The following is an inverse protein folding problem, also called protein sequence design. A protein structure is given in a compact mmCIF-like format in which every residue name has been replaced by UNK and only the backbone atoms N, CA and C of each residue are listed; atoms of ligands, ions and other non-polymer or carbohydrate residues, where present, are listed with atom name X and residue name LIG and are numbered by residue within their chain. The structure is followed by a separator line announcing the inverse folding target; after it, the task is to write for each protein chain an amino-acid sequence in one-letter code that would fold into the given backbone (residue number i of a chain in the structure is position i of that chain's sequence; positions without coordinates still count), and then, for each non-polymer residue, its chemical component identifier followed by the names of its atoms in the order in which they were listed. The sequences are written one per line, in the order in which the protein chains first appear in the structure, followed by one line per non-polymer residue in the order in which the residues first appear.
data_IF_981722972807
#
_entry.id   IF_981722972807
#
_cell.length_a   1.000
_cell.length_b   1.000
_cell.length_c   1.000
_cell.angle_alpha   90.00
_cell.angle_beta   90.00
_cell.angle_gamma   90.00
#
_symmetry.space_group_name_H-M   'P 1'
#
loop_
_entity.id
_entity.type
_entity.pdbx_description
1 polymer ?
#
# COMPACT_ATOMS: atom_id res chain seq x y z
N UNK A 1 -22.79 -48.47 -29.28
CA UNK A 1 -22.11 -48.21 -27.79
C UNK A 1 -23.27 -48.73 -27.09
N UNK A 2 -23.21 -49.26 -25.87
CA UNK A 2 -23.89 -49.56 -24.88
C UNK A 2 -24.27 -48.26 -24.34
N UNK A 3 -25.43 -48.32 -23.66
CA UNK A 3 -26.09 -46.87 -22.98
C UNK A 3 -25.17 -46.87 -21.70
N UNK A 4 -24.88 -48.08 -21.11
CA UNK A 4 -24.15 -48.24 -19.74
C UNK A 4 -22.57 -47.63 -19.84
N UNK A 5 -21.91 -47.73 -21.04
CA UNK A 5 -20.52 -46.93 -21.70
C UNK A 5 -20.78 -45.32 -21.56
N UNK A 6 -22.23 -45.18 -22.01
CA UNK A 6 -22.41 -43.38 -22.36
C UNK A 6 -23.02 -42.93 -20.94
N UNK A 7 -23.19 -43.68 -20.10
CA UNK A 7 -23.65 -43.24 -18.73
C UNK A 7 -22.08 -42.59 -18.05
N UNK A 8 -20.90 -44.03 -18.14
CA UNK A 8 -19.90 -43.62 -17.41
C UNK A 8 -18.77 -42.81 -17.79
N UNK A 9 -19.21 -42.24 -19.47
CA UNK A 9 -18.55 -41.55 -20.27
C UNK A 9 -18.84 -40.12 -19.55
N UNK A 10 -20.45 -39.79 -19.47
CA UNK A 10 -21.22 -38.46 -18.99
C UNK A 10 -20.64 -38.44 -17.61
N UNK A 11 -20.44 -39.19 -16.81
CA UNK A 11 -20.31 -38.85 -15.16
C UNK A 11 -18.68 -38.56 -14.79
N UNK A 12 -17.62 -39.37 -16.28
CA UNK A 12 -16.59 -38.88 -15.89
C UNK A 12 -15.96 -37.40 -16.55
N UNK A 13 -16.49 -37.38 -17.34
CA UNK A 13 -16.85 -35.70 -18.18
C UNK A 13 -17.02 -34.61 -16.86
N UNK A 14 -18.28 -34.64 -16.40
CA UNK A 14 -18.83 -34.03 -15.63
C UNK A 14 -17.49 -34.12 -14.23
N UNK A 15 -17.50 -34.72 -14.01
CA UNK A 15 -16.24 -34.93 -12.50
C UNK A 15 -15.06 -34.45 -12.93
N UNK A 16 -14.47 -34.52 -14.38
CA UNK A 16 -13.49 -33.35 -14.65
C UNK A 16 -13.97 -32.29 -14.89
N UNK A 17 -15.06 -31.69 -15.83
CA UNK A 17 -15.42 -30.42 -15.39
C UNK A 17 -15.32 -29.61 -14.02
N UNK A 18 -16.14 -30.32 -12.98
CA UNK A 18 -16.16 -29.97 -12.09
C UNK A 18 -14.62 -29.83 -11.45
N UNK A 19 -13.63 -30.65 -11.60
CA UNK A 19 -12.49 -30.76 -11.07
C UNK A 19 -11.95 -29.07 -11.63
N UNK A 20 -11.65 -29.25 -12.88
CA UNK A 20 -11.44 -27.95 -13.68
C UNK A 20 -11.59 -26.24 -13.15
N UNK A 21 -13.13 -26.52 -13.23
CA UNK A 21 -13.62 -25.79 -12.54
C UNK A 21 -13.14 -24.89 -11.21
N UNK A 22 -13.59 -25.71 -9.93
CA UNK A 22 -12.84 -25.53 -9.05
C UNK A 22 -11.08 -25.16 -8.80
N UNK A 23 -10.52 -25.68 -9.72
CA UNK A 23 -9.48 -25.41 -9.82
C UNK A 23 -8.82 -23.92 -10.36
N UNK A 24 -9.41 -23.76 -11.21
CA UNK A 24 -9.45 -22.37 -11.82
C UNK A 24 -9.92 -21.37 -10.59
N UNK A 25 -10.88 -21.73 -9.86
CA UNK A 25 -11.74 -20.61 -9.15
C UNK A 25 -10.51 -20.28 -7.93
N UNK A 26 -9.67 -21.75 -7.05
CA UNK A 26 -8.67 -21.87 -6.15
C UNK A 26 -7.73 -21.13 -6.29
N UNK A 27 -7.28 -20.87 -7.91
CA UNK A 27 -5.66 -20.30 -8.48
C UNK A 27 -6.11 -19.13 -8.51
N UNK A 28 -7.50 -18.50 -8.84
CA UNK A 28 -8.13 -17.22 -9.09
C UNK A 28 -8.02 -16.30 -7.72
N UNK A 29 -8.44 -17.24 -6.62
CA UNK A 29 -8.61 -16.49 -5.16
C UNK A 29 -7.13 -16.53 -4.72
N UNK A 30 -5.93 -17.61 -5.16
CA UNK A 30 -4.85 -17.58 -4.36
C UNK A 30 -4.32 -16.51 -5.44
N UNK A 31 -3.94 -16.40 -6.38
CA UNK A 31 -3.47 -15.03 -6.81
C UNK A 31 -3.84 -13.75 -6.03
N UNK A 32 -5.32 -13.40 -6.19
CA UNK A 32 -5.85 -12.10 -5.40
C UNK A 32 -5.09 -12.23 -4.16
N UNK A 33 -5.05 -12.98 -2.91
CA UNK A 33 -4.87 -13.12 -1.24
C UNK A 33 -3.09 -12.55 -1.86
N UNK A 34 -2.58 -13.19 -2.59
CA UNK A 34 -0.77 -12.76 -2.69
C UNK A 34 -0.70 -11.40 -3.54
N UNK A 35 -1.46 -11.02 -4.21
CA UNK A 35 -1.47 -9.43 -4.84
C UNK A 35 -2.29 -8.82 -3.13
N UNK A 36 -2.74 -9.19 -2.70
CA UNK A 36 -3.17 -8.43 -1.64
C UNK A 36 -2.16 -8.05 -0.16
N UNK A 37 -1.76 -9.28 -0.14
CA UNK A 37 -0.45 -9.67 1.02
C UNK A 37 0.76 -8.57 0.37
N UNK A 38 1.04 -8.86 -0.94
CA UNK A 38 1.83 -7.71 -1.37
C UNK A 38 1.74 -6.06 -1.40
N UNK A 39 0.92 -6.22 -1.63
CA UNK A 39 0.45 -4.34 -1.82
C UNK A 39 0.01 -3.84 0.17
N UNK A 40 -0.21 -4.56 1.19
CA UNK A 40 -0.79 -4.55 2.18
C UNK A 40 0.85 -4.44 3.11
N UNK A 41 2.01 -5.22 2.60
CA UNK A 41 3.16 -4.70 3.01
C UNK A 41 3.95 -3.79 2.41
N UNK A 42 3.83 -3.24 0.97
CA UNK A 42 4.36 -2.33 0.61
C UNK A 42 3.55 -1.08 1.16
N UNK A 43 2.27 -0.84 1.65
CA UNK A 43 1.80 0.36 2.54
C UNK A 43 1.81 0.60 3.51
N UNK A 44 2.06 -0.97 4.15
CA UNK A 44 3.10 -0.92 5.66
C UNK A 44 4.42 -0.24 5.63
N UNK A 45 5.13 -0.70 4.83
CA UNK A 45 6.68 -0.30 5.00
C UNK A 45 6.69 0.93 4.63
N UNK A 46 5.90 1.57 3.69
CA UNK A 46 5.33 2.90 3.43
C UNK A 46 5.05 3.95 4.52
N UNK A 47 4.37 3.32 4.99
CA UNK A 47 3.60 4.02 6.49
C UNK A 47 4.54 4.18 7.29
N UNK A 48 5.70 3.27 7.78
CA UNK A 48 6.69 3.53 8.46
C UNK A 48 7.73 3.90 8.29
N UNK A 49 8.39 4.04 7.11
CA UNK A 49 9.00 4.93 6.92
C UNK A 49 8.63 6.60 6.88
N UNK A 50 7.35 7.13 6.46
CA UNK A 50 6.94 8.12 6.48
C UNK A 50 7.17 8.12 7.98
N UNK A 51 6.56 7.85 8.92
CA UNK A 51 6.21 7.92 10.18
C UNK A 51 7.25 8.10 10.64
N UNK A 52 8.89 7.25 10.71
CA UNK A 52 9.91 7.47 11.11
C UNK A 52 10.58 8.47 10.92
N UNK A 53 10.40 8.96 9.58
CA UNK A 53 10.95 10.45 8.47
C UNK A 53 10.54 11.53 9.96
N UNK A 54 9.45 11.29 10.40
CA UNK A 54 8.89 12.87 10.97
C UNK A 54 9.45 12.78 12.24
N UNK A 55 10.07 11.48 13.09
CA UNK A 55 10.52 12.01 14.12
C UNK A 55 12.26 12.22 14.45
N UNK A 56 12.75 11.77 12.70
CA UNK A 56 14.42 11.71 12.75
C UNK A 56 14.87 13.51 12.48
N UNK A 57 16.47 13.44 12.60
CA UNK A 57 16.93 14.49 11.83
C UNK A 57 16.82 13.93 10.36
N UNK A 58 17.00 15.13 9.54
CA UNK A 58 17.03 14.42 7.74
C UNK A 58 18.40 14.42 7.57
N UNK A 59 18.48 12.94 7.10
CA UNK A 59 19.81 12.30 6.92
C UNK A 59 19.71 11.93 5.10
N UNK A 60 20.72 12.00 4.52
CA UNK A 60 20.31 11.38 3.15
C UNK A 60 19.69 10.08 2.86
N UNK A 61 19.86 9.55 4.14
CA UNK A 61 19.24 7.73 3.92
C UNK A 61 17.86 8.13 4.18
N UNK A 62 17.30 9.05 5.32
CA UNK A 62 15.81 8.79 5.69
C UNK A 62 15.16 9.88 4.29
N UNK A 63 15.73 11.04 3.50
CA UNK A 63 15.16 11.06 2.25
C UNK A 63 15.10 10.01 0.84
N UNK A 64 15.93 9.29 0.77
CA UNK A 64 15.74 7.80 0.34
C UNK A 64 14.72 7.19 0.72
N UNK A 65 14.28 6.78 1.71
CA UNK A 65 13.27 5.83 2.79
C UNK A 65 12.10 6.91 2.15
N UNK A 66 11.99 7.89 2.19
CA UNK A 66 11.19 8.82 2.10
C UNK A 66 10.56 8.80 0.50
N UNK A 67 11.07 9.16 0.00
CA UNK A 67 11.06 8.87 -1.99
C UNK A 67 11.04 7.84 -1.84
N UNK A 68 11.07 6.25 -1.27
CA UNK A 68 10.80 5.37 -1.78
C UNK A 68 9.48 4.74 -1.28
N UNK A 69 9.16 5.15 0.08
CA UNK A 69 7.83 5.00 0.69
C UNK A 69 6.54 6.06 -0.42
N UNK A 70 7.30 7.32 -0.92
CA UNK A 70 6.15 8.26 -2.19
C UNK A 70 6.15 6.87 -3.62
N UNK A 71 7.18 6.60 -3.77
CA UNK A 71 7.30 5.55 -5.07
C UNK A 71 5.96 4.10 -4.69
N UNK A 72 6.40 3.67 -3.88
CA UNK A 72 5.24 2.54 -3.07
C UNK A 72 3.62 3.01 -3.03
N UNK A 73 3.80 4.29 -2.72
CA UNK A 73 2.29 4.27 -2.78
C UNK A 73 1.70 4.94 -3.73
N UNK A 74 2.72 5.62 -4.96
CA UNK A 74 2.49 5.57 -6.65
C UNK A 74 1.61 4.34 -7.02
N UNK A 75 2.54 3.20 -6.71
CA UNK A 75 2.54 1.89 -7.50
C UNK A 75 1.34 0.94 -6.88
N UNK A 76 1.06 0.81 -5.35
CA UNK A 76 0.45 -0.08 -4.91
C UNK A 76 -1.12 0.86 -3.69
N UNK A 77 -0.84 2.25 -3.98
CA UNK A 77 -1.89 3.06 -3.62
C UNK A 77 -3.31 3.03 -3.78
N UNK A 78 -3.90 3.87 -3.41
CA UNK A 78 -5.55 3.98 -3.70
C UNK A 78 -5.36 6.12 -4.72
N UNK A 79 -6.40 5.93 -5.74
CA UNK A 79 -6.49 7.18 -5.98
C UNK A 79 -6.00 8.18 -5.05
N UNK A 80 -6.56 8.26 -3.90
CA UNK A 80 -6.72 8.95 -2.88
C UNK A 80 -5.65 9.36 -1.94
N UNK A 81 -4.69 8.09 -1.76
CA UNK A 81 -3.46 8.22 -1.32
C UNK A 81 -2.35 8.79 -2.64
N UNK A 82 -2.22 8.35 -3.35
CA UNK A 82 -2.19 8.88 -4.82
C UNK A 82 -1.97 10.24 -4.76
N UNK A 83 -3.03 10.76 -4.65
CA UNK A 83 -3.25 12.57 -4.30
C UNK A 83 -2.63 13.13 -3.37
N UNK A 84 -2.91 12.43 -2.34
CA UNK A 84 -2.10 13.48 -1.23
C UNK A 84 -0.23 12.93 -1.61
N UNK A 85 0.14 12.17 -1.64
CA UNK A 85 1.42 11.81 -2.20
C UNK A 85 1.77 12.47 -2.77
N UNK A 86 1.56 12.89 -4.18
CA UNK A 86 1.49 14.14 -5.19
C UNK A 86 1.25 15.63 -4.87
N UNK A 87 0.28 15.46 -3.73
CA UNK A 87 0.06 16.90 -2.68
C UNK A 87 1.69 17.46 -1.76
N UNK A 88 1.85 16.38 -1.54
CA UNK A 88 3.30 16.34 -0.49
C UNK A 88 4.75 16.30 -1.64
N UNK A 89 4.84 15.63 -2.71
CA UNK A 89 5.84 15.84 -3.46
C UNK A 89 5.70 17.33 -4.06
N UNK A 90 4.69 17.91 -4.08
CA UNK A 90 4.66 19.63 -4.54
C UNK A 90 4.90 20.34 -3.44
N UNK A 91 4.50 20.09 -2.34
CA UNK A 91 4.67 20.78 -1.41
C UNK A 91 6.29 20.80 -0.53
N UNK A 92 6.97 19.57 -1.24
CA UNK A 92 9.00 19.67 -1.31
C UNK A 92 9.28 20.53 -1.87
N UNK A 93 8.52 20.48 -3.06
CA UNK A 93 9.38 21.47 -4.02
C UNK A 93 9.02 23.18 -4.11
N UNK A 94 7.67 23.05 -3.56
CA UNK A 94 7.67 24.41 -3.67
C UNK A 94 8.03 24.96 -2.60
N UNK A 95 8.28 24.75 -0.86
CA UNK A 95 8.48 24.98 0.07
C UNK A 95 10.01 25.62 0.24
N UNK A 96 9.92 27.05 0.53
CA UNK A 96 11.45 27.18 1.19
C UNK A 96 11.26 27.05 2.16
N UNK A 97 10.17 27.16 3.42
CA UNK A 97 10.28 27.22 4.49
C UNK A 97 9.99 24.98 4.92
N UNK A 98 10.28 24.41 4.53
CA UNK A 98 10.73 23.18 5.32
C UNK A 98 9.48 22.61 6.12
N UNK A 99 8.30 23.26 6.16
CA UNK A 99 7.05 22.86 6.64
C UNK A 99 6.45 21.72 5.50
N UNK A 100 6.17 20.40 6.33
CA UNK A 100 5.56 19.25 5.13
C UNK A 100 4.43 18.55 6.52
N UNK A 101 2.82 18.64 5.84
CA UNK A 101 2.03 18.12 6.47
C UNK A 101 1.81 17.01 5.94
N UNK A 102 2.28 15.75 6.34
CA UNK A 102 2.44 14.38 6.18
C UNK A 102 0.81 13.70 7.05
N UNK A 103 0.41 14.19 7.74
CA UNK A 103 -1.09 13.85 8.51
C UNK A 103 -2.04 13.70 7.73
N UNK A 104 -2.41 13.92 7.21
CA UNK A 104 -3.68 13.23 5.98
C UNK A 104 -3.43 12.16 5.49
N UNK A 105 -1.92 12.22 4.91
CA UNK A 105 -1.17 10.99 4.32
C UNK A 105 -1.47 9.87 4.73
N UNK A 106 -0.42 10.19 5.84
CA UNK A 106 -0.41 9.06 7.41
C UNK A 106 -1.83 8.58 7.90
N UNK A 107 -3.19 9.25 7.94
CA UNK A 107 -4.71 9.45 8.27
C UNK A 107 -4.66 8.36 7.24
N UNK A 108 -4.69 8.12 5.93
CA UNK A 108 -5.39 7.77 4.78
C UNK A 108 -4.96 6.71 4.35
N UNK A 109 -3.04 6.46 4.93
CA UNK A 109 -2.69 5.27 4.96
C UNK A 109 -3.12 4.05 6.22
N UNK A 110 -3.04 4.58 6.82
CA UNK A 110 -3.36 4.13 8.37
C UNK A 110 -4.84 3.46 8.48
N UNK A 111 -5.78 4.01 7.73
CA UNK A 111 -7.00 3.70 7.48
C UNK A 111 -7.35 3.08 6.80
N UNK A 112 -6.55 2.73 5.46
CA UNK A 112 -6.53 1.81 4.18
C UNK A 112 -6.15 0.36 5.25
N UNK A 113 -5.11 0.39 5.53
CA UNK A 113 -4.36 -1.01 6.17
C UNK A 113 -5.46 -1.56 7.00
N UNK A 114 -6.02 -0.37 8.11
CA UNK A 114 -6.73 -0.97 9.05
C UNK A 114 -8.04 -1.65 8.67
N UNK A 115 -8.63 -0.91 7.23
CA UNK A 115 -9.81 -1.69 6.78
C UNK A 115 -9.15 -2.97 5.65
N UNK A 116 -7.99 -3.16 5.38
CA UNK A 116 -7.67 -4.26 4.44
C UNK A 116 -7.50 -5.52 5.38
N UNK A 117 -7.03 -4.78 6.69
CA UNK A 117 -6.79 -5.98 8.09
C UNK A 117 -8.34 -6.29 8.70
N UNK A 118 -9.49 -5.92 8.28
CA UNK A 118 -10.71 -5.69 8.85
C UNK A 118 -10.75 -5.29 10.75
N UNK A 119 -9.78 -4.49 10.96
CA UNK A 119 -9.74 -3.84 11.89
C UNK A 119 -10.73 -2.65 12.23
N UNK A 120 -11.16 -2.37 12.97
CA UNK A 120 -12.07 -0.96 13.26
C UNK A 120 -11.58 0.14 13.03
N UNK A 121 -12.29 1.19 12.35
CA UNK A 121 -11.48 2.53 12.07
C UNK A 121 -11.83 3.11 13.67
N UNK A 122 -10.39 4.22 13.50
CA UNK A 122 -10.29 5.18 14.56
C UNK A 122 -10.57 6.38 14.62
N UNK A 123 -11.49 7.12 15.31
CA UNK A 123 -11.86 8.24 15.39
C UNK A 123 -10.85 8.96 15.52
N UNK A 124 -9.52 8.96 16.33
CA UNK A 124 -8.56 9.87 16.60
C UNK A 124 -8.00 9.60 15.21
N UNK A 125 -7.75 11.06 14.89
CA UNK A 125 -6.55 11.64 14.16
C UNK A 125 -5.27 11.70 14.78
N UNK A 126 -4.38 10.95 13.87
CA UNK A 126 -3.12 10.49 14.26
C UNK A 126 -2.26 11.73 14.24
N UNK A 127 -1.31 12.06 14.97
CA UNK A 127 -0.58 12.61 15.35
C UNK A 127 -0.48 14.02 14.17
N UNK A 128 -0.40 15.41 14.63
CA UNK A 128 -0.20 16.26 13.86
C UNK A 128 1.63 16.24 13.93
N UNK A 129 2.59 15.72 12.89
CA UNK A 129 3.83 15.63 12.74
C UNK A 129 3.80 17.27 12.24
N UNK A 130 4.32 17.76 12.76
CA UNK A 130 4.65 19.02 12.16
C UNK A 130 6.49 18.68 11.82
N UNK A 131 7.23 18.66 10.19
CA UNK A 131 8.54 18.80 10.25
C UNK A 131 8.88 19.86 9.78
N UNK A 132 9.90 20.16 11.00
CA UNK A 132 10.74 21.88 10.38
C UNK A 132 11.78 21.17 10.15
N UNK A 133 11.95 21.75 8.99
CA UNK A 133 13.48 21.27 8.33
C UNK A 133 14.45 22.47 8.45
N UNK A 134 15.44 22.01 9.67
CA UNK A 134 16.04 23.67 9.83
C UNK A 134 16.76 23.60 8.25
N UNK A 135 17.13 24.45 7.70
CA UNK A 135 18.46 24.38 6.58
C UNK A 135 19.39 24.94 7.73
N UNK A 136 20.78 24.26 7.65
CA UNK A 136 21.95 24.71 8.37
C UNK A 136 22.16 26.25 7.33
N UNK A 137 22.73 26.92 8.22
CA UNK A 137 22.92 28.03 6.95
C UNK A 137 24.70 28.07 7.15
N UNK A 138 24.68 28.16 5.90
CA UNK A 138 26.29 27.85 5.60
C UNK A 138 27.06 27.96 5.85
N UNK A 139 28.29 26.93 6.74
CA UNK A 139 29.56 27.39 6.98
C UNK A 139 30.76 27.90 6.11
N UNK A 140 30.22 29.44 6.29
CA UNK A 140 31.43 30.40 5.86
C UNK A 140 32.91 29.93 6.25
N UNK A 141 33.38 29.66 5.36
CA UNK A 141 35.45 28.90 5.50
C UNK A 141 35.91 30.75 5.21
#
# INVERSE_FOLDING_TARGET
MSIEIAKILITVALAAFGWVVVHIFNSQRDLRNRLMELRLGRLYEAFINLYVFIGEKVTPESVKDFQRALADIQLYGTKQQVAYAHGLQKQVAESSDGNLDIADLLTVLRDSIRRDLNLEELSTKPFKPVITIKSEPPKNS
#
